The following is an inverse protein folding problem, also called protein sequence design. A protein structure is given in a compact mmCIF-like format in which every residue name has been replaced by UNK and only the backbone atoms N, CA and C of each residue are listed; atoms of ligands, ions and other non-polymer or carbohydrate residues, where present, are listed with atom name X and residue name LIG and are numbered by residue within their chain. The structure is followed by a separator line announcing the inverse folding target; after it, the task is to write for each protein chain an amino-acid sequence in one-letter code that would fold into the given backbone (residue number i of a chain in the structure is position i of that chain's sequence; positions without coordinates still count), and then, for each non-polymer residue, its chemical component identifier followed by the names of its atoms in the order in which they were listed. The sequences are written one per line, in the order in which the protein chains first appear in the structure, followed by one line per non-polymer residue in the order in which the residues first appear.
data_IF_721131825194
#
_entry.id   IF_721131825194
#
_cell.length_a   1.000
_cell.length_b   1.000
_cell.length_c   1.000
_cell.angle_alpha   90.00
_cell.angle_beta   90.00
_cell.angle_gamma   90.00
#
_symmetry.space_group_name_H-M   'P 1'
#
loop_
_entity.id
_entity.type
_entity.pdbx_description
1 polymer ?
#
# COMPACT_ATOMS: atom_id res chain seq x y z
N UNK A 1 14.98 -11.86 4.54
CA UNK A 1 14.13 -10.64 4.84
C UNK A 1 12.48 -10.93 4.91
N UNK A 2 12.11 -10.01 6.12
CA UNK A 2 10.95 -10.27 6.18
C UNK A 2 9.92 -8.89 5.35
N UNK A 3 8.96 -9.58 5.28
CA UNK A 3 7.85 -8.53 4.22
C UNK A 3 6.47 -8.51 4.62
N UNK A 4 6.01 -8.06 5.57
CA UNK A 4 4.61 -7.19 5.63
C UNK A 4 3.97 -6.34 4.94
N UNK A 5 2.54 -6.79 4.32
CA UNK A 5 2.17 -6.09 3.48
C UNK A 5 0.35 -5.74 4.35
N UNK A 6 0.31 -4.70 4.36
CA UNK A 6 -0.88 -4.07 4.70
C UNK A 6 -1.66 -3.93 3.31
N UNK A 7 -3.51 -4.53 3.02
CA UNK A 7 -4.15 -4.23 2.17
C UNK A 7 -5.46 -4.59 2.57
N UNK A 8 -6.22 -4.44 2.08
CA UNK A 8 -7.65 -4.85 2.33
C UNK A 8 -8.25 -6.06 1.78
N UNK A 9 -7.33 -6.62 0.82
CA UNK A 9 -7.72 -7.46 -0.23
C UNK A 9 -6.52 -8.74 0.12
N UNK A 10 -6.37 -9.15 1.02
CA UNK A 10 -5.13 -10.53 1.39
C UNK A 10 -5.23 -11.73 0.14
N UNK A 11 -6.30 -11.84 -0.20
CA UNK A 11 -6.85 -12.92 -1.16
C UNK A 11 -6.10 -12.77 -2.27
N UNK A 12 -5.90 -11.53 -2.99
CA UNK A 12 -5.43 -11.21 -4.41
C UNK A 12 -4.13 -11.43 -3.99
N UNK A 13 -2.85 -11.62 -3.21
CA UNK A 13 -1.31 -12.28 -3.44
C UNK A 13 -1.75 -13.57 -3.43
N UNK A 14 -2.28 -14.77 -3.37
CA UNK A 14 -2.53 -15.90 -3.17
C UNK A 14 -1.95 -16.10 -4.06
N UNK A 15 -2.41 -15.65 -5.57
CA UNK A 15 -1.71 -16.48 -6.88
C UNK A 15 -0.14 -16.37 -6.76
N UNK A 16 0.44 -15.07 -6.40
CA UNK A 16 1.79 -14.31 -6.30
C UNK A 16 2.46 -15.47 -5.91
N UNK A 17 1.90 -15.38 -4.12
CA UNK A 17 2.77 -16.03 -3.26
C UNK A 17 3.36 -17.67 -3.55
N UNK A 18 2.03 -18.43 -4.02
CA UNK A 18 1.81 -19.75 -4.01
C UNK A 18 2.47 -19.87 -5.48
N UNK A 19 3.31 -19.13 -6.46
CA UNK A 19 3.68 -19.47 -7.79
C UNK A 19 5.17 -19.71 -7.97
N UNK A 20 5.94 -20.08 -8.66
CA UNK A 20 6.96 -20.39 -9.07
C UNK A 20 8.23 -19.51 -8.44
N UNK A 21 9.01 -18.39 -8.71
CA UNK A 21 10.09 -18.00 -8.28
C UNK A 21 9.67 -17.45 -6.58
N UNK A 22 8.87 -16.71 -6.14
CA UNK A 22 8.10 -16.27 -5.04
C UNK A 22 7.76 -17.20 -4.02
N UNK A 23 7.27 -18.40 -4.80
CA UNK A 23 7.15 -19.27 -3.95
C UNK A 23 8.37 -20.03 -3.28
N UNK A 24 8.81 -20.50 -4.37
CA UNK A 24 10.40 -20.76 -4.23
C UNK A 24 11.14 -20.27 -3.24
N UNK A 25 11.67 -19.05 -3.20
CA UNK A 25 12.13 -18.08 -2.19
C UNK A 25 11.47 -18.16 -0.94
N UNK A 26 10.37 -18.09 -0.75
CA UNK A 26 9.30 -18.86 0.44
C UNK A 26 9.95 -19.88 1.20
N UNK A 27 9.92 -21.43 -0.02
CA UNK A 27 10.14 -22.00 0.71
C UNK A 27 12.17 -22.22 1.21
N UNK A 28 12.28 -22.09 0.64
CA UNK A 28 13.62 -21.62 1.20
C UNK A 28 14.20 -20.86 1.90
N UNK A 29 13.29 -20.35 3.11
CA UNK A 29 13.18 -19.34 3.86
C UNK A 29 13.94 -18.07 3.38
N UNK A 30 14.41 -17.92 2.51
CA UNK A 30 14.97 -16.07 2.08
C UNK A 30 14.14 -15.29 1.93
N UNK A 31 12.98 -15.15 1.84
CA UNK A 31 11.97 -14.06 2.39
C UNK A 31 10.68 -14.55 2.86
N UNK A 32 10.42 -14.51 4.30
CA UNK A 32 8.76 -14.42 5.06
C UNK A 32 7.86 -13.24 4.49
N UNK A 33 6.90 -13.34 3.30
CA UNK A 33 6.10 -12.44 3.40
C UNK A 33 4.31 -12.94 3.96
N UNK A 34 4.19 -11.74 4.71
CA UNK A 34 2.82 -12.52 5.46
C UNK A 34 1.67 -11.15 4.79
N UNK A 35 0.44 -10.57 4.50
CA UNK A 35 -0.39 -10.16 3.97
C UNK A 35 -1.03 -9.80 5.53
N UNK A 36 -1.30 -8.78 5.79
CA UNK A 36 -2.39 -8.24 6.71
C UNK A 36 -3.76 -7.39 6.47
N UNK A 37 -4.78 -7.87 6.76
CA UNK A 37 -6.08 -7.33 6.60
C UNK A 37 -5.73 -5.90 7.56
N UNK A 38 -5.50 -5.12 7.01
CA UNK A 38 -5.95 -3.87 8.06
C UNK A 38 -7.50 -3.48 8.82
N UNK A 39 -8.72 -4.15 7.84
CA UNK A 39 -9.95 -3.64 8.53
C UNK A 39 -10.12 -4.43 9.98
N UNK A 40 -9.57 -5.79 10.14
CA UNK A 40 -9.49 -6.22 11.52
C UNK A 40 -8.89 -5.21 12.77
N UNK A 41 -8.08 -3.94 12.81
CA UNK A 41 -7.98 -2.97 12.99
C UNK A 41 -8.97 -1.93 13.42
N UNK A 42 -10.17 -2.26 13.43
CA UNK A 42 -10.97 -1.35 13.41
C UNK A 42 -11.58 -1.03 14.32
N UNK A 43 -12.07 0.35 14.84
CA UNK A 43 -13.05 0.04 16.47
C UNK A 43 -14.31 0.43 16.00
N UNK A 44 -14.60 0.41 14.78
CA UNK A 44 -15.79 0.41 14.52
C UNK A 44 -16.69 -0.80 14.50
N UNK A 45 -17.64 -1.02 14.91
CA UNK A 45 -18.72 -1.89 15.11
C UNK A 45 -18.96 -2.73 13.53
N UNK A 46 -18.86 -1.92 12.60
CA UNK A 46 -19.45 -2.19 11.18
C UNK A 46 -18.00 -2.13 10.19
N UNK A 47 -16.72 -2.13 10.93
CA UNK A 47 -15.58 -2.31 10.34
C UNK A 47 -15.02 -1.06 9.34
N UNK A 48 -15.95 -0.31 9.34
CA UNK A 48 -15.05 0.95 8.33
C UNK A 48 -13.63 1.17 7.96
N UNK A 49 -13.01 1.20 7.08
CA UNK A 49 -11.73 1.61 6.70
C UNK A 49 -11.55 3.20 6.06
N UNK A 50 -12.69 3.72 5.45
CA UNK A 50 -12.71 4.73 4.87
C UNK A 50 -13.73 5.59 5.26
N UNK A 51 -13.86 7.20 5.02
CA UNK A 51 -14.19 8.44 5.46
C UNK A 51 -14.31 8.96 3.91
N UNK A 52 -14.63 10.07 4.14
CA UNK A 52 -15.54 11.20 3.02
C UNK A 52 -13.93 12.28 3.39
N UNK A 53 -13.29 12.90 1.82
CA UNK A 53 -12.12 13.21 2.39
C UNK A 53 -12.87 14.59 3.02
N UNK A 54 -11.60 15.22 3.19
CA UNK A 54 -11.72 17.06 4.20
C UNK A 54 -12.19 17.80 2.54
N UNK A 55 -12.98 18.87 2.58
CA UNK A 55 -13.17 19.55 1.96
C UNK A 55 -14.25 19.12 0.68
N UNK A 56 -14.87 18.16 1.01
CA UNK A 56 -16.15 17.43 -0.17
C UNK A 56 -15.71 17.36 -1.65
N UNK A 57 -14.37 16.56 -1.76
CA UNK A 57 -14.05 16.02 -3.37
C UNK A 57 -15.69 14.45 -3.06
N UNK A 58 -15.11 14.31 -4.28
CA UNK A 58 -15.72 12.62 -4.64
C UNK A 58 -15.33 11.40 -4.09
N UNK A 59 -15.93 10.30 -3.33
CA UNK A 59 -15.21 9.11 -3.36
C UNK A 59 -14.97 9.41 -2.04
N UNK A 60 -14.13 8.36 -1.38
CA UNK A 60 -14.08 7.94 -0.22
C UNK A 60 -12.39 7.80 -0.07
N UNK A 61 -11.56 8.22 1.07
CA UNK A 61 -10.24 8.54 1.60
C UNK A 61 -10.09 6.97 2.64
N UNK A 62 -8.96 6.40 2.69
CA UNK A 62 -8.49 5.34 3.89
C UNK A 62 -8.11 6.17 4.95
N UNK A 63 -9.08 5.48 5.94
CA UNK A 63 -8.89 6.30 7.63
C UNK A 63 -6.94 5.80 7.82
N UNK A 64 -6.79 6.91 8.62
CA UNK A 64 -5.54 6.36 9.15
C UNK A 64 -5.18 5.14 10.35
N UNK A 65 -6.61 5.16 11.34
CA UNK A 65 -6.44 4.49 12.21
C UNK A 65 -6.09 3.02 12.40
N UNK A 66 -7.00 2.52 11.60
CA UNK A 66 -6.56 0.96 11.38
C UNK A 66 -5.44 1.05 10.81
N UNK A 67 -5.16 1.51 10.00
CA UNK A 67 -3.39 1.18 9.57
C UNK A 67 -2.30 1.32 10.10
N UNK A 68 -2.60 2.34 11.37
CA UNK A 68 -1.42 3.01 12.09
C UNK A 68 -1.73 1.77 13.57
N UNK A 69 -2.99 1.73 13.68
CA UNK A 69 -2.81 0.73 14.44
C UNK A 69 -2.63 -1.05 14.32
N UNK A 70 -2.61 -1.42 12.69
CA UNK A 70 -1.77 -2.01 12.56
C UNK A 70 -0.06 -1.89 12.15
N UNK A 71 0.38 -0.79 12.39
CA UNK A 71 1.85 -0.89 11.83
C UNK A 71 2.18 -1.03 13.37
N UNK A 72 1.51 -0.32 14.34
CA UNK A 72 2.40 -0.49 15.32
C UNK A 72 2.31 -2.53 16.05
N UNK A 73 1.93 -2.91 15.56
CA UNK A 73 1.63 -4.55 15.52
C UNK A 73 3.12 -5.16 15.56
N UNK A 74 3.31 -4.59 14.35
CA UNK A 74 4.39 -5.05 12.85
C UNK A 74 5.60 -4.52 12.93
N UNK A 75 6.09 -3.00 13.32
CA UNK A 75 7.37 -2.30 13.47
C UNK A 75 8.52 -2.35 14.70
N UNK A 76 9.40 -2.79 14.24
CA UNK A 76 9.84 -3.31 15.15
C UNK A 76 11.65 -2.35 14.92
N UNK A 77 12.54 -2.35 15.64
CA UNK A 77 14.24 -1.49 15.05
C UNK A 77 14.28 -2.20 13.78
N UNK A 78 14.57 -1.25 13.08
CA UNK A 78 15.14 -1.43 11.38
C UNK A 78 13.91 -1.69 10.48
N UNK A 79 12.96 -1.43 11.00
CA UNK A 79 11.37 -1.71 9.69
C UNK A 79 12.09 -0.46 9.14
N UNK A 80 10.80 -0.71 7.70
CA UNK A 80 11.16 0.33 6.61
C UNK A 80 9.62 0.46 6.35
N UNK A 81 9.19 1.31 6.64
CA UNK A 81 7.55 1.43 6.38
C UNK A 81 7.40 2.20 5.43
N UNK A 82 7.49 1.87 3.66
CA UNK A 82 6.47 2.05 2.74
C UNK A 82 5.33 2.37 2.13
N UNK A 83 4.88 3.44 1.69
CA UNK A 83 3.87 4.10 1.51
C UNK A 83 3.49 3.75 -0.03
N UNK A 84 2.51 3.03 -0.63
CA UNK A 84 2.16 2.56 -2.60
C UNK A 84 1.35 4.63 -2.64
N UNK A 85 2.17 4.87 -3.31
CA UNK A 85 1.47 5.92 -3.82
C UNK A 85 1.84 6.67 -5.15
N UNK A 86 1.02 6.83 -6.49
CA UNK A 86 1.48 7.64 -7.57
C UNK A 86 1.93 8.74 -7.31
N UNK A 87 2.40 9.31 -6.42
CA UNK A 87 2.93 10.78 -5.54
C UNK A 87 3.96 10.62 -5.26
N UNK A 88 4.98 9.19 -5.36
CA UNK A 88 5.81 8.24 -4.38
C UNK A 88 6.76 8.72 -5.74
N UNK A 89 7.97 8.19 -5.07
CA UNK A 89 9.82 7.90 -6.10
C UNK A 89 9.41 6.66 -6.62
N UNK A 90 9.89 6.73 -7.94
CA UNK A 90 9.56 6.01 -9.01
C UNK A 90 10.52 5.03 -8.90
N UNK A 91 9.82 3.89 -8.56
CA UNK A 91 10.60 2.46 -8.45
C UNK A 91 11.53 2.07 -9.45
N UNK A 92 12.45 2.11 -9.45
CA UNK A 92 13.70 1.92 -10.20
C UNK A 92 14.50 0.79 -9.80
N UNK A 93 15.53 0.15 -10.79
CA UNK A 93 15.90 -1.04 -10.59
C UNK A 93 16.78 -0.56 -9.01
N UNK A 94 17.89 0.94 -9.52
CA UNK A 94 18.13 0.99 -8.10
C UNK A 94 17.82 1.12 -6.65
N UNK A 95 16.30 1.69 -6.81
CA UNK A 95 15.70 1.88 -5.45
C UNK A 95 14.96 0.37 -5.16
N UNK A 96 15.17 -0.50 -6.01
CA UNK A 96 14.75 -1.90 -5.69
C UNK A 96 15.89 -2.76 -4.95
N UNK A 97 16.82 -2.80 -5.69
CA UNK A 97 18.42 -2.82 -4.89
C UNK A 97 18.43 -2.68 -3.69
N UNK A 98 18.76 -1.55 -3.41
CA UNK A 98 18.52 -0.81 -1.69
C UNK A 98 17.69 -1.06 -1.23
N UNK A 99 16.51 -1.59 -1.10
CA UNK A 99 15.36 -2.25 -0.55
C UNK A 99 15.28 -3.54 -0.12
N UNK A 100 16.31 -4.22 -1.35
CA UNK A 100 16.79 -5.64 -1.18
C UNK A 100 17.45 -5.72 -0.24
N UNK A 101 18.14 -5.21 0.35
CA UNK A 101 19.08 -4.80 1.42
C UNK A 101 18.31 -4.86 2.62
N UNK A 102 17.25 -4.31 2.95
CA UNK A 102 16.27 -4.00 4.11
C UNK A 102 16.19 -5.34 4.70
N UNK A 103 15.98 -5.36 6.06
CA UNK A 103 16.13 -6.46 6.52
C UNK A 103 14.63 -6.76 7.07
N UNK A 104 13.47 -5.72 6.79
CA UNK A 104 12.31 -5.68 7.24
C UNK A 104 11.24 -4.80 6.44
N UNK A 105 10.79 -5.23 5.43
CA UNK A 105 9.90 -4.30 4.77
C UNK A 105 8.04 -4.56 5.28
N UNK A 106 7.23 -2.98 5.22
CA UNK A 106 6.16 -3.12 5.51
C UNK A 106 5.84 -1.83 4.60
N UNK A 107 5.10 -2.85 3.52
CA UNK A 107 4.32 -2.07 2.42
C UNK A 107 2.89 -1.98 2.53
N UNK A 108 2.55 -0.52 2.80
CA UNK A 108 1.18 -0.20 2.46
C UNK A 108 0.49 0.15 1.24
N UNK A 109 -0.36 -0.95 0.76
CA UNK A 109 -0.88 -0.58 -0.54
C UNK A 109 -2.61 -0.17 -0.13
N UNK A 110 -2.85 1.04 -1.24
CA UNK A 110 -4.35 1.71 -0.38
C UNK A 110 -4.75 0.98 -1.65
N UNK A 111 -6.04 1.58 -1.66
CA UNK A 111 -7.25 1.71 -2.26
C UNK A 111 -8.39 2.98 -2.23
N UNK A 112 -9.80 3.02 -3.02
CA UNK A 112 -10.42 4.19 -2.89
C UNK A 112 -9.60 5.69 -2.89
N UNK A 113 -9.91 6.54 -3.37
CA UNK A 113 -9.42 8.08 -3.71
C UNK A 113 -7.97 8.14 -2.97
N UNK A 114 -7.46 7.38 -2.07
CA UNK A 114 -6.25 7.49 -1.28
C UNK A 114 -6.58 7.16 0.05
N UNK A 115 -5.14 8.30 0.54
CA UNK A 115 -4.91 7.58 2.21
C UNK A 115 -5.28 9.54 3.51
N UNK A 116 -5.71 9.33 4.23
CA UNK A 116 -5.45 10.49 4.66
C UNK A 116 -3.92 10.97 4.93
N UNK A 117 -3.79 12.15 5.00
CA UNK A 117 -2.28 12.44 5.24
C UNK A 117 -1.88 12.61 6.18
N UNK A 118 -2.53 12.18 7.05
CA UNK A 118 -1.88 11.57 8.54
C UNK A 118 -0.95 10.64 8.49
N UNK A 119 -1.14 9.62 7.53
CA UNK A 119 -0.23 8.49 7.60
C UNK A 119 0.99 8.67 7.12
N UNK A 120 1.26 9.66 6.48
CA UNK A 120 2.64 9.90 5.69
C UNK A 120 3.43 10.84 6.91
N UNK A 121 3.03 10.71 8.17
CA UNK A 121 4.00 10.71 9.77
C UNK A 121 4.53 9.27 9.96
N UNK A 122 3.79 8.84 9.31
CA UNK A 122 4.03 7.07 10.14
C UNK A 122 5.19 6.62 8.99
N UNK A 123 4.95 6.78 8.10
CA UNK A 123 5.85 6.06 6.46
C UNK A 123 7.12 6.92 6.59
N UNK A 124 8.09 6.36 6.66
CA UNK A 124 9.63 6.30 5.46
C UNK A 124 9.98 6.21 3.94
N UNK A 125 9.38 5.62 3.31
CA UNK A 125 9.23 6.11 1.85
C UNK A 125 8.06 5.66 1.43
N UNK A 126 7.41 6.94 0.40
CA UNK A 126 6.16 6.78 -0.67
C UNK A 126 6.80 6.68 -1.79
N UNK A 127 6.73 5.07 -2.47
CA UNK A 127 6.79 4.53 -3.20
C UNK A 127 5.67 4.65 -4.73
N UNK A 128 6.06 4.58 -5.64
CA UNK A 128 5.37 4.60 -6.99
C UNK A 128 6.07 3.01 -7.99
N UNK A 129 5.00 2.73 -8.19
CA UNK A 129 5.53 1.66 -9.19
C UNK A 129 5.61 2.46 -10.63
N UNK A 130 5.09 3.55 -10.76
CA UNK A 130 5.29 4.23 -12.12
C UNK A 130 4.17 5.51 -12.58
N UNK A 131 4.67 6.02 -13.53
CA UNK A 131 3.62 7.31 -13.60
C UNK A 131 2.76 7.16 -13.81
N UNK A 132 1.62 6.15 -13.28
CA UNK A 132 -0.09 6.23 -13.67
C UNK A 132 -1.05 5.80 -12.12
N UNK A 133 -2.28 6.14 -12.31
CA UNK A 133 -2.84 5.18 -11.28
C UNK A 133 -3.42 3.90 -11.93
N UNK A 134 -3.59 3.12 -11.49
CA UNK A 134 -3.77 1.77 -11.48
C UNK A 134 -5.20 1.80 -10.39
N UNK A 135 -6.09 1.34 -10.79
CA UNK A 135 -7.62 0.70 -10.52
C UNK A 135 -8.25 -0.22 -10.97
N UNK A 136 -9.07 -0.99 -10.17
CA UNK A 136 -9.69 -2.54 -11.04
C UNK A 136 -10.88 -2.36 -11.24
N UNK A 137 -12.04 -1.68 -10.50
CA UNK A 137 -13.12 -1.68 -11.17
C UNK A 137 -14.06 -0.90 -11.57
N UNK A 138 -13.07 0.14 -11.84
CA UNK A 138 -14.61 1.82 -11.68
C UNK A 138 -13.45 2.19 -13.20
N UNK A 139 -12.93 1.65 -14.03
CA UNK A 139 -12.55 2.12 -15.07
C UNK A 139 -12.92 3.49 -16.33
N UNK A 140 -14.19 3.87 -15.74
CA UNK A 140 -14.35 5.28 -16.16
C UNK A 140 -13.93 6.23 -15.01
N UNK A 141 -13.65 5.97 -13.69
CA UNK A 141 -13.34 7.02 -12.57
C UNK A 141 -11.93 7.25 -13.03
N UNK A 142 -11.17 5.75 -13.04
CA UNK A 142 -9.95 5.38 -13.87
C UNK A 142 -9.44 6.55 -14.47
N UNK A 143 -10.36 6.80 -15.69
CA UNK A 143 -9.61 7.47 -16.95
C UNK A 143 -9.93 9.09 -17.16
N UNK A 144 -11.10 9.67 -15.90
CA UNK A 144 -10.88 10.60 -15.58
C UNK A 144 -10.03 11.43 -14.56
N UNK A 145 -9.76 10.58 -13.36
CA UNK A 145 -8.45 11.23 -12.72
C UNK A 145 -7.21 10.94 -13.07
N UNK A 146 -7.03 9.71 -14.01
CA UNK A 146 -5.29 9.95 -14.83
C UNK A 146 -5.56 11.08 -15.53
N UNK A 147 -7.01 11.22 -16.37
CA UNK A 147 -6.69 12.68 -17.22
C UNK A 147 -6.68 14.50 -16.54
N UNK A 148 -6.87 14.33 -15.09
CA UNK A 148 -7.05 14.87 -14.32
C UNK A 148 -5.22 15.44 -13.34
N UNK A 149 -4.86 14.16 -13.62
CA UNK A 149 -3.52 14.08 -12.65
C UNK A 149 -2.47 14.34 -13.73
N UNK A 150 -2.74 13.85 -15.19
CA UNK A 150 -1.68 13.76 -16.16
C UNK A 150 -1.74 14.43 -17.27
N UNK A 151 -2.54 15.45 -17.47
CA UNK A 151 -2.71 16.70 -17.78
C UNK A 151 -1.74 17.86 -17.49
N UNK A 152 -1.02 18.47 -17.78
CA UNK A 152 -0.47 19.40 -17.72
C UNK A 152 -0.93 20.84 -18.48
N UNK A 153 -2.34 20.67 -19.01
CA UNK A 153 -2.92 21.11 -19.65
C UNK A 153 -4.91 20.99 -19.02
N UNK A 154 -4.55 20.62 -17.97
CA UNK A 154 -6.20 20.76 -17.45
C UNK A 154 -6.11 22.09 -16.25
#
# INVERSE_FOLDING_TARGET
MKIDILSLFPEMFEGFLNTSIIKRAIDKEVVDIKIHNFREFTQDKHKHVDDYPYGGGQGMVLMCQPIIDCLKTLTTDGSLVILMSPQGITLKHQVAQKLSLEKHLIIICGHYEGFDERIRDYVDLELSIGDYVLTRSEERRVGKECRSRWSPYH
#
